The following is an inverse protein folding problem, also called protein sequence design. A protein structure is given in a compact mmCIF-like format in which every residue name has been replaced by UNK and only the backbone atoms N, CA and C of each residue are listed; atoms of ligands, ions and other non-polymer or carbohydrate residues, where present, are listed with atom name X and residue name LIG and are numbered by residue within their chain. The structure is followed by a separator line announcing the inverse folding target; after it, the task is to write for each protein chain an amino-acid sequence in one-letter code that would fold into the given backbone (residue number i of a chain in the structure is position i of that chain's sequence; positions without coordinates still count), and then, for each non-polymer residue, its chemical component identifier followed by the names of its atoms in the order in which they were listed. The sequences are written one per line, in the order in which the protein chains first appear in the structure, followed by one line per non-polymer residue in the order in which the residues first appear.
data_IF_190198572176
#
_entry.id   IF_190198572176
#
_cell.length_a   1.000
_cell.length_b   1.000
_cell.length_c   1.000
_cell.angle_alpha   90.00
_cell.angle_beta   90.00
_cell.angle_gamma   90.00
#
_symmetry.space_group_name_H-M   'P 1'
#
loop_
_entity.id
_entity.type
_entity.pdbx_description
1 polymer ?
#
# COMPACT_ATOMS: atom_id res chain seq x y z
N UNK A 1 4.11 1.93 37.56
CA UNK A 1 4.73 2.05 36.39
C UNK A 1 3.28 2.38 35.40
N UNK A 2 3.01 3.58 35.82
CA UNK A 2 1.78 4.48 35.14
C UNK A 2 2.22 4.54 33.57
N UNK A 3 1.84 3.81 32.42
CA UNK A 3 2.27 3.73 31.30
C UNK A 3 1.22 4.44 31.03
N UNK A 4 1.58 6.07 30.92
CA UNK A 4 0.87 7.16 29.82
C UNK A 4 0.48 6.68 28.36
N UNK A 5 -0.61 5.69 28.43
CA UNK A 5 -0.67 5.78 27.06
C UNK A 5 -1.57 7.32 26.79
N UNK A 6 -0.65 7.88 25.68
CA UNK A 6 -1.21 8.73 25.15
C UNK A 6 -2.99 8.63 24.60
N UNK A 7 -3.83 9.42 24.84
CA UNK A 7 -5.26 8.90 24.29
C UNK A 7 -5.24 9.68 22.79
N UNK A 8 -5.05 8.44 22.19
CA UNK A 8 -4.60 9.51 20.50
C UNK A 8 -6.22 9.18 20.26
N UNK A 9 -6.43 10.95 19.86
CA UNK A 9 -8.00 11.17 19.40
C UNK A 9 -7.67 10.72 18.03
N UNK A 10 -8.91 9.77 17.77
CA UNK A 10 -9.32 9.16 16.48
C UNK A 10 -10.15 10.14 15.38
N UNK A 11 -9.22 10.91 15.01
CA UNK A 11 -10.66 11.81 14.02
C UNK A 11 -10.56 10.89 12.64
N UNK A 12 -12.05 10.35 12.74
CA UNK A 12 -12.06 10.14 11.38
C UNK A 12 -13.22 11.01 10.50
N UNK A 13 -12.53 11.96 9.80
CA UNK A 13 -12.81 12.81 9.37
C UNK A 13 -13.98 12.80 7.88
N UNK A 14 -13.15 11.79 6.79
CA UNK A 14 -13.55 10.77 5.62
C UNK A 14 -13.61 9.52 5.48
N UNK A 15 -14.32 9.00 4.90
CA UNK A 15 -14.19 7.58 4.66
C UNK A 15 -13.85 7.81 2.32
N UNK A 16 -12.96 7.10 2.51
CA UNK A 16 -12.47 6.41 1.38
C UNK A 16 -12.76 5.19 0.79
N UNK A 17 -12.57 4.94 -0.54
CA UNK A 17 -12.50 3.18 -1.34
C UNK A 17 -11.40 3.52 -2.03
N UNK A 18 -10.23 2.60 -2.04
CA UNK A 18 -9.36 1.97 -3.45
C UNK A 18 -9.28 0.87 -4.10
N UNK A 19 -9.54 0.88 -4.90
CA UNK A 19 -9.69 -0.26 -5.79
C UNK A 19 -8.17 -0.62 -5.67
N UNK A 20 -6.92 0.15 -6.09
CA UNK A 20 -5.84 -0.83 -6.18
C UNK A 20 -4.52 -0.29 -4.77
N UNK A 21 -4.56 1.11 -4.29
CA UNK A 21 -3.78 1.27 -3.32
C UNK A 21 -4.81 2.68 -2.96
N UNK A 22 -3.98 2.73 -1.26
CA UNK A 22 -3.83 3.70 -0.35
C UNK A 22 -2.23 4.16 -0.38
N UNK A 23 -1.93 5.38 -0.67
CA UNK A 23 -0.65 5.71 -0.24
C UNK A 23 -0.46 7.23 0.30
N UNK A 24 0.61 6.94 1.28
CA UNK A 24 1.03 8.26 1.99
C UNK A 24 2.51 9.15 1.53
N UNK A 25 2.64 10.31 1.64
CA UNK A 25 3.80 10.36 1.12
C UNK A 25 4.05 11.77 1.98
N UNK A 26 5.73 12.42 2.35
CA UNK A 26 5.79 13.67 2.82
C UNK A 26 4.85 15.15 1.95
N UNK A 27 4.44 15.78 2.39
CA UNK A 27 3.30 16.59 2.19
C UNK A 27 4.38 18.31 2.69
N UNK A 28 5.16 18.29 1.66
CA UNK A 28 5.86 19.67 1.36
C UNK A 28 6.45 20.63 0.27
N UNK A 29 6.60 21.63 0.09
CA UNK A 29 6.30 22.41 -0.63
C UNK A 29 7.86 22.59 -1.48
N UNK A 30 8.87 22.81 -0.26
CA UNK A 30 10.37 23.14 -0.40
C UNK A 30 11.89 22.30 -0.17
N UNK A 31 11.08 20.95 0.54
CA UNK A 31 12.68 20.40 0.64
C UNK A 31 12.31 18.42 0.32
N UNK A 32 13.31 18.62 -0.48
CA UNK A 32 13.10 16.67 -0.38
C UNK A 32 12.02 15.73 0.76
N UNK A 33 11.09 15.32 0.13
CA UNK A 33 10.04 15.09 0.84
C UNK A 33 10.54 13.42 1.76
N UNK A 34 11.25 13.36 2.66
CA UNK A 34 10.70 12.23 3.79
C UNK A 34 9.84 12.44 4.87
N UNK A 35 9.04 11.09 5.27
CA UNK A 35 8.58 11.03 6.16
C UNK A 35 8.91 9.96 7.23
N UNK A 36 8.48 10.44 8.52
CA UNK A 36 8.34 8.92 9.87
C UNK A 36 7.08 8.71 9.95
N UNK A 37 7.11 7.46 9.25
CA UNK A 37 5.07 7.01 9.99
C UNK A 37 5.30 5.92 10.77
N UNK A 38 4.90 5.60 11.88
CA UNK A 38 4.40 4.50 12.59
C UNK A 38 3.32 3.38 11.81
N UNK A 39 3.67 2.56 11.79
CA UNK A 39 2.79 1.49 11.33
C UNK A 39 2.10 0.50 12.56
N UNK A 40 0.70 0.48 12.67
CA UNK A 40 0.13 -0.23 13.81
C UNK A 40 -0.17 -1.41 12.86
N UNK A 41 -0.46 -2.70 13.43
CA UNK A 41 -1.54 -3.62 13.09
C UNK A 41 -2.39 -4.65 13.89
N UNK A 42 -3.09 -4.48 13.99
CA UNK A 42 -4.17 -4.79 15.22
C UNK A 42 -4.17 -4.55 16.11
N UNK A 43 -3.74 -3.28 16.66
CA UNK A 43 -3.16 -2.77 17.99
C UNK A 43 -1.73 -2.80 18.39
N UNK A 44 -0.79 -3.15 17.44
CA UNK A 44 0.78 -3.59 17.53
C UNK A 44 1.53 -2.60 16.71
N UNK A 45 2.44 -1.83 17.50
CA UNK A 45 3.18 -0.77 16.49
C UNK A 45 4.29 -2.09 16.32
N UNK A 46 4.26 -2.41 14.52
CA UNK A 46 5.34 -2.95 13.85
C UNK A 46 6.17 -2.54 13.47
N UNK A 47 6.23 -1.37 12.93
CA UNK A 47 7.71 -0.62 12.59
C UNK A 47 7.30 0.77 12.59
N UNK A 48 8.52 1.99 12.53
CA UNK A 48 8.58 3.15 11.89
C UNK A 48 9.44 3.48 10.99
N UNK A 49 9.00 3.73 9.99
CA UNK A 49 8.98 3.62 8.71
C UNK A 49 9.50 4.99 8.46
N UNK A 50 10.94 5.01 7.97
CA UNK A 50 11.68 6.37 7.66
C UNK A 50 11.90 6.08 5.99
N UNK A 51 11.00 7.14 5.13
CA UNK A 51 11.66 7.01 3.83
C UNK A 51 10.61 8.14 3.54
N UNK A 52 10.68 7.78 1.98
CA UNK A 52 9.10 8.56 1.10
C UNK A 52 7.63 8.41 1.04
N UNK A 53 7.72 7.25 1.73
CA UNK A 53 6.23 7.25 1.90
C UNK A 53 5.72 5.28 2.30
N UNK A 54 4.52 5.39 2.42
CA UNK A 54 4.03 3.74 2.33
C UNK A 54 2.67 3.84 1.53
N UNK A 55 3.06 2.33 0.94
CA UNK A 55 1.53 2.52 0.55
C UNK A 55 1.10 0.69 0.91
N UNK A 56 -0.21 0.85 0.93
CA UNK A 56 -1.14 0.07 1.63
C UNK A 56 -1.92 -0.43 0.16
N UNK A 57 -1.69 -1.71 -0.17
CA UNK A 57 -2.41 -1.83 -2.05
C UNK A 57 -3.28 -3.54 -1.50
N UNK A 58 -4.17 -3.32 -2.24
CA UNK A 58 -5.33 -4.34 -2.70
C UNK A 58 -4.58 -5.68 -3.57
N UNK A 59 -4.88 -6.47 -3.91
CA UNK A 59 -3.84 -7.69 -4.61
C UNK A 59 -4.36 -6.92 -6.29
N UNK A 60 -5.44 -6.64 -6.10
CA UNK A 60 -4.93 -5.79 -7.92
C UNK A 60 -4.36 -4.76 -8.05
N UNK A 61 -4.01 -4.27 -6.68
CA UNK A 61 -2.98 -3.05 -6.95
C UNK A 61 -1.81 -3.45 -6.94
N UNK A 62 -1.80 -4.48 -6.75
CA UNK A 62 0.03 -5.58 -6.15
C UNK A 62 0.99 -5.32 -7.71
N UNK A 63 0.19 -5.23 -8.98
CA UNK A 63 0.69 -4.74 -9.91
C UNK A 63 0.18 -3.55 -10.40
N UNK A 64 0.88 -2.49 -9.51
CA UNK A 64 0.93 -1.46 -9.64
C UNK A 64 2.01 -0.66 -9.01
N UNK A 65 1.65 0.52 -8.15
CA UNK A 65 2.25 1.06 -7.17
C UNK A 65 3.16 0.41 -6.50
N UNK A 66 2.50 -0.50 -6.08
CA UNK A 66 3.21 -1.09 -4.86
C UNK A 66 4.06 -2.66 -5.72
N UNK A 67 4.21 -2.32 -6.94
CA UNK A 67 4.98 -3.62 -7.59
C UNK A 67 6.25 -2.66 -8.18
N UNK A 68 6.18 -1.35 -8.25
CA UNK A 68 7.66 -0.12 -8.30
C UNK A 68 8.09 0.09 -6.81
N UNK A 69 7.20 -0.22 -5.84
CA UNK A 69 8.22 -0.20 -4.49
C UNK A 69 8.62 -1.36 -4.20
N UNK A 70 8.93 -2.35 -4.90
CA UNK A 70 9.34 -3.93 -5.19
C UNK A 70 8.52 -4.70 -3.94
N UNK A 71 6.90 -4.38 -3.69
CA UNK A 71 6.40 -5.43 -3.15
C UNK A 71 6.06 -6.73 -4.35
N UNK A 72 5.49 -7.73 -3.45
CA UNK A 72 4.53 -9.26 -4.82
C UNK A 72 4.10 -8.86 -5.29
N UNK A 73 3.99 -9.42 -6.17
CA UNK A 73 2.51 -9.85 -7.12
C UNK A 73 1.77 -10.75 -6.62
N UNK A 74 0.73 -10.32 -6.42
CA UNK A 74 -0.93 -10.72 -6.06
C UNK A 74 -1.34 -11.64 -6.57
N UNK A 75 -2.13 -12.49 -7.18
CA UNK A 75 -3.19 -13.13 -7.89
C UNK A 75 -4.50 -12.24 -7.58
N UNK A 76 -5.46 -11.78 -7.60
CA UNK A 76 -6.30 -11.21 -7.85
C UNK A 76 -7.60 -12.27 -6.80
N UNK A 77 -7.33 -13.36 -6.78
CA UNK A 77 -8.20 -14.14 -5.96
C UNK A 77 -7.91 -14.57 -4.35
N UNK A 78 -6.47 -14.14 -4.32
CA UNK A 78 -5.82 -14.00 -3.02
C UNK A 78 -6.47 -12.62 -2.10
N UNK A 79 -7.23 -12.88 -0.66
CA UNK A 79 -7.31 -12.04 -0.12
C UNK A 79 -6.36 -11.52 1.10
N UNK A 80 -5.44 -10.22 0.56
CA UNK A 80 -4.58 -10.33 1.22
C UNK A 80 -4.33 -8.61 1.44
N UNK A 81 -3.99 -7.34 2.32
CA UNK A 81 -3.39 -6.45 2.01
C UNK A 81 -1.92 -6.56 2.07
N UNK A 82 -1.08 -5.91 1.00
CA UNK A 82 0.20 -5.45 0.66
C UNK A 82 0.56 -4.07 1.42
N UNK A 83 1.64 -4.53 2.26
CA UNK A 83 2.16 -3.14 3.18
C UNK A 83 3.31 -2.82 2.35
N UNK A 84 4.02 -1.96 1.55
CA UNK A 84 4.87 -1.26 0.97
C UNK A 84 5.64 -0.02 1.53
N UNK A 85 6.80 0.05 2.12
CA UNK A 85 7.31 0.95 2.09
C UNK A 85 7.98 1.64 0.50
N UNK A 86 7.97 2.86 0.32
CA UNK A 86 8.63 3.35 -0.52
C UNK A 86 9.91 4.11 0.22
N UNK A 87 10.72 3.55 -0.70
CA UNK A 87 12.73 3.95 -0.85
C UNK A 87 12.84 3.76 0.86
N UNK A 88 12.48 2.89 1.71
CA UNK A 88 13.25 3.29 3.28
C UNK A 88 14.42 3.30 3.10
N UNK A 89 14.70 4.17 4.25
CA UNK A 89 16.21 4.26 4.76
C UNK A 89 16.43 3.63 5.71
N UNK A 90 15.85 2.16 6.37
CA UNK A 90 16.05 1.39 7.08
C UNK A 90 16.27 0.17 6.34
N UNK A 91 17.24 -0.64 6.38
CA UNK A 91 17.50 -1.78 5.51
C UNK A 91 16.74 -3.09 6.48
N UNK A 92 16.05 -2.59 7.44
CA UNK A 92 15.27 -3.69 7.79
C UNK A 92 13.85 -3.41 7.39
N UNK A 93 13.59 -2.61 7.06
CA UNK A 93 12.06 -2.45 6.68
C UNK A 93 12.25 -3.29 5.07
N UNK A 94 10.72 -3.95 5.24
CA UNK A 94 10.41 -4.84 4.48
C UNK A 94 8.55 -4.50 3.60
N UNK A 95 8.62 -4.87 2.85
CA UNK A 95 6.82 -5.08 1.99
C UNK A 95 6.45 -6.53 2.69
N UNK A 96 5.49 -6.38 3.31
CA UNK A 96 4.90 -7.35 4.09
C UNK A 96 3.19 -7.50 3.43
N UNK A 97 3.15 -8.86 3.74
CA UNK A 97 1.60 -9.20 2.97
C UNK A 97 1.01 -9.10 4.93
N UNK A 98 0.13 -8.93 4.60
CA UNK A 98 -1.40 -8.89 5.74
C UNK A 98 -2.92 -9.83 5.53
N UNK A 99 -3.22 -10.17 6.56
CA UNK A 99 -4.18 -10.81 6.40
C UNK A 99 -5.51 -9.76 5.99
N UNK A 100 -6.47 -9.96 5.25
CA UNK A 100 -7.71 -9.37 5.13
C UNK A 100 -8.33 -8.40 5.90
N UNK A 101 -8.31 -9.33 6.87
CA UNK A 101 -9.06 -8.21 8.25
C UNK A 101 -7.96 -7.51 9.20
N UNK A 102 -6.93 -7.54 8.85
CA UNK A 102 -5.82 -6.53 9.86
C UNK A 102 -6.36 -5.43 9.63
N UNK A 103 -6.32 -4.61 10.48
CA UNK A 103 -6.24 -3.30 11.32
C UNK A 103 -5.48 -2.65 10.99
N UNK A 104 -5.24 -1.74 10.30
CA UNK A 104 -3.88 -1.00 9.89
C UNK A 104 -3.96 0.51 10.33
N UNK A 105 -3.07 0.96 11.01
CA UNK A 105 -3.46 2.74 11.46
C UNK A 105 -1.79 3.05 11.08
N UNK A 106 -2.05 4.09 10.89
CA UNK A 106 -0.22 4.81 10.04
C UNK A 106 -0.96 6.22 10.51
N UNK A 107 0.56 6.48 11.60
CA UNK A 107 0.68 7.55 11.76
C UNK A 107 1.57 8.43 11.84
N UNK A 108 1.61 10.00 11.18
CA UNK A 108 2.65 10.61 11.06
C UNK A 108 3.59 10.72 12.45
N UNK A 109 4.69 10.62 12.36
CA UNK A 109 5.46 11.16 13.91
C UNK A 109 6.37 12.31 12.82
N UNK A 110 6.76 13.57 14.04
CA UNK A 110 7.30 14.47 13.93
C UNK A 110 6.58 15.49 14.61
N UNK A 111 7.51 16.52 14.83
CA UNK A 111 7.37 17.68 15.39
C UNK A 111 6.67 19.14 13.88
N UNK A 112 6.36 19.95 14.35
CA UNK A 112 5.73 20.71 13.09
C UNK A 112 5.43 20.68 11.53
N UNK A 113 6.29 21.26 10.64
CA UNK A 113 5.53 21.11 9.39
C UNK A 113 6.01 19.36 8.90
N UNK A 114 5.86 18.56 9.38
CA UNK A 114 5.96 16.84 9.31
C UNK A 114 4.32 16.24 8.65
N UNK A 115 3.97 17.07 7.76
CA UNK A 115 2.40 17.05 7.20
C UNK A 115 2.67 15.23 6.18
N UNK A 116 1.71 14.78 5.84
CA UNK A 116 1.82 13.56 5.52
C UNK A 116 0.42 13.82 4.37
N UNK A 117 0.51 13.33 2.92
CA UNK A 117 -0.67 13.64 1.99
C UNK A 117 -1.07 12.51 1.63
N UNK A 118 -2.35 11.81 2.36
CA UNK A 118 -2.70 10.52 1.60
C UNK A 118 -3.66 10.69 -0.12
N UNK A 119 -3.30 9.56 -0.66
CA UNK A 119 -3.66 9.52 -1.80
C UNK A 119 -4.45 8.34 -2.25
N UNK A 120 -5.16 8.11 -3.10
CA UNK A 120 -6.62 6.76 -3.31
C UNK A 120 -6.30 6.53 -4.91
N UNK A 121 -5.89 5.62 -5.54
CA UNK A 121 -5.89 4.89 -6.63
C UNK A 121 -4.95 6.55 -7.74
N UNK A 122 -3.98 7.01 -6.95
CA UNK A 122 -3.43 8.16 -7.85
C UNK A 122 -4.08 9.72 -7.76
N UNK A 123 -5.34 9.54 -6.64
CA UNK A 123 -5.90 11.22 -6.77
C UNK A 123 -5.48 11.53 -5.08
N UNK A 124 -5.31 13.00 -5.02
CA UNK A 124 -4.69 13.23 -3.69
C UNK A 124 -6.23 13.34 -2.67
N UNK A 125 -6.33 13.01 -1.58
CA UNK A 125 -7.50 12.99 -0.87
C UNK A 125 -7.36 14.01 -0.28
N UNK A 126 -6.49 13.56 1.35
CA UNK A 126 -6.60 14.33 2.16
C UNK A 126 -4.87 14.72 3.08
N UNK A 127 -4.34 15.33 4.10
CA UNK A 127 -3.29 15.75 4.39
C UNK A 127 -4.13 15.76 5.79
N UNK A 128 -2.72 14.74 6.14
CA UNK A 128 -2.43 14.03 7.50
C UNK A 128 -1.99 15.34 8.66
N UNK A 129 -2.34 16.03 9.75
CA UNK A 129 -1.44 16.60 10.50
C UNK A 129 -0.63 15.88 11.51
N UNK A 130 0.15 16.13 12.29
CA UNK A 130 0.70 15.82 13.45
C UNK A 130 -0.16 15.44 14.06
N UNK A 131 -0.24 13.66 14.92
CA UNK A 131 -1.16 13.42 15.64
C UNK A 131 -2.73 12.62 15.35
N UNK A 132 -2.75 13.26 14.04
CA UNK A 132 -3.75 12.64 13.03
C UNK A 132 -3.43 10.95 12.65
N UNK A 133 -4.09 10.30 12.50
CA UNK A 133 -3.88 8.98 11.63
C UNK A 133 -4.67 8.77 10.42
N UNK A 134 -4.20 7.75 9.72
CA UNK A 134 -4.93 6.73 8.93
C UNK A 134 -5.32 5.40 9.41
N UNK A 135 -6.05 5.02 8.92
CA UNK A 135 -7.03 3.52 9.37
C UNK A 135 -7.25 2.83 8.14
N UNK A 136 -6.70 2.30 7.97
CA UNK A 136 -7.16 1.24 6.58
C UNK A 136 -7.21 -0.05 7.07
N UNK A 137 -8.39 -0.60 6.16
CA UNK A 137 -8.83 -2.14 6.61
C UNK A 137 -9.15 -2.47 5.11
N UNK A 138 -9.93 -3.97 5.24
CA UNK A 138 -10.53 -4.02 4.23
C UNK A 138 -12.17 -3.41 4.17
N UNK A 139 -12.48 -3.29 2.78
CA UNK A 139 -13.66 -2.68 2.53
C UNK A 139 -14.82 -3.84 2.72
N UNK A 140 -16.27 -4.04 3.15
CA UNK A 140 -17.21 -4.54 3.47
C UNK A 140 -17.51 -5.02 2.29
N UNK A 141 -17.19 -4.57 0.81
CA UNK A 141 -18.16 -4.71 -0.58
C UNK A 141 -16.68 -4.83 -0.94
N UNK A 142 -16.72 -6.05 -1.71
CA UNK A 142 -15.66 -6.38 -3.26
C UNK A 142 -16.09 -5.57 -4.59
N UNK A 143 -15.05 -4.95 -4.85
CA UNK A 143 -15.24 -4.93 -6.27
C UNK A 143 -15.29 -6.02 -7.23
N UNK A 144 -16.84 -5.71 -8.06
CA UNK A 144 -16.98 -6.67 -8.99
C UNK A 144 -16.49 -6.40 -10.66
N UNK A 145 -16.03 -7.21 -11.61
CA UNK A 145 -15.34 -7.05 -12.38
C UNK A 145 -16.31 -7.80 -13.48
N UNK A 146 -16.47 -7.27 -14.27
CA UNK A 146 -17.91 -7.75 -15.19
C UNK A 146 -16.71 -7.94 -16.46
N UNK A 147 -16.30 -9.57 -17.23
CA UNK A 147 -15.54 -9.57 -18.18
C UNK A 147 -16.53 -10.16 -19.03
N UNK A 148 -17.13 -9.42 -20.35
CA UNK A 148 -17.25 -9.34 -21.71
C UNK A 148 -17.23 -10.17 -22.43
N UNK A 149 -15.41 -10.66 -22.39
CA UNK A 149 -15.13 -11.50 -23.44
C UNK A 149 -14.24 -12.83 -23.36
N UNK A 150 -14.01 -13.65 -23.70
CA UNK A 150 -12.82 -14.78 -23.07
C UNK A 150 -11.47 -14.29 -22.75
N UNK A 151 -11.34 -13.71 -21.66
CA UNK A 151 -9.88 -12.73 -21.51
C UNK A 151 -8.92 -13.71 -20.95
N UNK A 152 -7.27 -13.60 -22.19
CA UNK A 152 -6.43 -13.98 -21.28
C UNK A 152 -6.18 -14.80 -19.46
N UNK A 153 -5.43 -16.13 -19.25
CA UNK A 153 -5.60 -15.69 -18.24
C UNK A 153 -4.71 -14.65 -17.31
N UNK A 154 -4.50 -14.59 -16.21
CA UNK A 154 -4.01 -13.38 -15.58
C UNK A 154 -3.21 -13.75 -15.23
N UNK A 155 -2.00 -15.04 -15.74
CA UNK A 155 -0.62 -15.27 -15.74
C UNK A 155 -0.56 -15.17 -16.81
N UNK A 156 -0.90 -15.40 -18.14
CA UNK A 156 -0.40 -14.62 -19.44
C UNK A 156 -0.56 -13.43 -19.64
N UNK A 157 -1.48 -12.66 -18.92
CA UNK A 157 -1.70 -11.09 -18.70
C UNK A 157 -0.45 -10.54 -18.21
N UNK A 158 -0.17 -11.04 -17.29
CA UNK A 158 1.11 -10.49 -16.20
C UNK A 158 2.25 -10.66 -17.07
N UNK A 159 2.36 -11.61 -17.51
CA UNK A 159 4.11 -12.29 -18.14
C UNK A 159 3.93 -11.00 -19.75
N UNK A 160 2.77 -11.50 -19.91
CA UNK A 160 3.04 -10.12 -21.27
C UNK A 160 2.81 -8.72 -20.84
N UNK A 161 2.35 -8.03 -20.09
CA UNK A 161 2.91 -6.92 -19.39
C UNK A 161 4.14 -6.77 -18.75
N UNK A 162 4.38 -7.47 -18.15
CA UNK A 162 6.17 -7.52 -17.50
C UNK A 162 7.01 -7.76 -18.24
N UNK A 163 7.03 -8.43 -19.89
CA UNK A 163 7.57 -8.75 -20.50
C UNK A 163 8.48 -10.46 -19.90
N UNK A 164 8.06 -10.69 -19.42
CA UNK A 164 8.34 -12.08 -18.63
C UNK A 164 8.46 -13.10 -19.80
N UNK A 165 9.92 -13.87 -19.48
CA UNK A 165 9.88 -14.96 -21.08
C UNK A 165 10.33 -14.54 -22.19
N UNK A 166 10.51 -12.96 -22.10
CA UNK A 166 11.00 -11.81 -23.16
C UNK A 166 11.89 -12.44 -24.08
N UNK A 167 13.56 -13.26 -24.31
CA UNK A 167 13.68 -13.95 -25.89
C UNK A 167 13.54 -15.41 -25.46
N UNK A 168 12.70 -15.87 -24.56
CA UNK A 168 12.91 -17.54 -24.50
C UNK A 168 11.33 -17.92 -25.61
N UNK A 169 10.60 -16.68 -26.11
CA UNK A 169 9.82 -17.08 -26.88
C UNK A 169 10.07 -17.51 -28.32
N UNK A 170 11.16 -17.06 -28.71
CA UNK A 170 11.58 -18.32 -30.08
C UNK A 170 11.65 -19.31 -29.98
N UNK A 171 11.46 -20.09 -28.99
CA UNK A 171 11.45 -21.62 -28.70
C UNK A 171 10.30 -21.93 -28.39
N UNK A 172 8.70 -22.03 -28.65
CA UNK A 172 7.69 -22.72 -28.25
C UNK A 172 8.08 -24.32 -29.17
N UNK A 173 8.13 -25.32 -27.64
CA UNK A 173 7.52 -26.31 -27.98
C UNK A 173 6.49 -26.97 -28.53
N UNK A 174 6.27 -27.82 -29.91
CA UNK A 174 5.67 -28.04 -30.68
C UNK A 174 4.97 -29.04 -29.34
N UNK A 175 3.97 -29.08 -28.73
CA UNK A 175 3.36 -29.94 -28.36
C UNK A 175 2.34 -30.54 -28.93
N UNK A 176 2.29 -31.84 -29.95
CA UNK A 176 1.78 -32.91 -30.60
C UNK A 176 1.34 -33.55 -29.35
#
# INVERSE_FOLDING_TARGET
HLSLRRQRQMCIRDSHWALNDFYLRAYRDEISPTCTLELEIDGEVVDQIRGDGLILSTPTGSTGYALAAGGPILHPGIDAIVVAPICPMSLSSRTVVVPPRARLVIWPLGAGDHRVKLWKDGVGCTVLEPGECCVVQQARHHAQMVQLNQSPSYYRTVASKLHWAGSLTAAQPSHN
#
